data_IF_347436374364
#
_entry.id   IF_347436374364
#
_cell.length_a   1.000
_cell.length_b   1.000
_cell.length_c   1.000
_cell.angle_alpha   90.00
_cell.angle_beta   90.00
_cell.angle_gamma   90.00
#
_symmetry.space_group_name_H-M   'P 1'
#
loop_
_entity.id
_entity.type
_entity.pdbx_description
1 polymer ?
#
# COMPACT_ATOMS: atom_id res chain seq x y z
N UNK A 1 15.27 -11.50 3.55
CA UNK A 1 14.82 -10.50 3.22
C UNK A 1 13.42 -9.78 3.74
N UNK A 2 13.22 -9.13 4.80
CA UNK A 2 11.98 -8.32 4.99
C UNK A 2 11.32 -7.38 3.94
N UNK A 3 12.35 -7.06 3.10
CA UNK A 3 12.28 -5.94 2.00
C UNK A 3 11.80 -6.68 0.64
N UNK A 4 12.05 -7.81 0.53
CA UNK A 4 11.60 -9.01 -0.63
C UNK A 4 10.17 -9.15 -1.03
N UNK A 5 9.45 -9.30 0.40
CA UNK A 5 7.85 -9.27 0.68
C UNK A 5 7.24 -8.54 0.08
N UNK A 6 7.71 -7.06 0.05
CA UNK A 6 7.45 -5.97 -0.22
C UNK A 6 6.94 -5.91 -1.42
N UNK A 7 8.01 -5.59 -2.35
CA UNK A 7 8.09 -5.94 -3.83
C UNK A 7 7.61 -6.40 -4.06
N UNK A 8 7.58 -8.14 -3.84
CA UNK A 8 6.40 -9.15 -4.16
C UNK A 8 5.50 -9.14 -4.06
N UNK A 9 5.10 -8.35 -3.40
CA UNK A 9 3.85 -8.24 -2.91
C UNK A 9 2.80 -7.97 -4.02
N UNK A 10 1.77 -9.01 -4.67
CA UNK A 10 0.72 -8.97 -4.82
C UNK A 10 -0.29 -7.68 -4.72
N UNK A 11 -0.90 -7.66 -6.20
CA UNK A 11 -1.52 -6.12 -6.01
C UNK A 11 -2.95 -6.84 -5.23
N UNK A 12 -3.06 -5.86 -4.25
CA UNK A 12 -4.26 -6.37 -3.21
C UNK A 12 -5.12 -6.18 -3.65
N UNK A 13 -6.21 -7.17 -4.06
CA UNK A 13 -7.80 -6.96 -4.27
C UNK A 13 -8.82 -6.87 -3.23
N UNK A 14 -8.62 -7.41 -1.79
CA UNK A 14 -9.49 -7.21 -0.87
C UNK A 14 -8.85 -5.48 0.14
N UNK A 15 -9.49 -4.85 0.94
CA UNK A 15 -9.80 -3.84 2.31
C UNK A 15 -8.34 -4.27 2.99
N UNK A 16 -8.38 -5.71 3.36
CA UNK A 16 -7.68 -6.81 4.16
C UNK A 16 -6.36 -6.83 3.70
N UNK A 17 -5.63 -7.28 2.45
CA UNK A 17 -5.00 -7.04 1.76
C UNK A 17 -3.88 -5.93 1.56
N UNK A 18 -5.24 -4.77 1.82
CA UNK A 18 -4.53 -3.33 1.52
C UNK A 18 -3.97 -3.03 3.35
N UNK A 19 -4.54 -3.11 3.64
CA UNK A 19 -4.38 -2.84 5.55
C UNK A 19 -3.35 -3.61 6.03
N UNK A 20 -3.36 -5.24 5.07
CA UNK A 20 -1.70 -6.42 5.37
C UNK A 20 -0.97 -5.38 5.41
N UNK A 21 -0.55 -4.64 3.90
CA UNK A 21 0.49 -4.29 3.03
C UNK A 21 0.87 -3.05 3.88
N UNK A 22 -0.17 -2.00 4.47
CA UNK A 22 -0.31 -0.56 4.42
C UNK A 22 0.41 -1.39 6.44
N UNK A 23 0.16 -2.13 7.06
CA UNK A 23 1.39 -2.55 8.39
C UNK A 23 2.87 -3.48 8.10
N UNK A 24 2.84 -3.87 7.03
CA UNK A 24 4.28 -4.62 6.52
C UNK A 24 4.91 -3.24 5.90
N UNK A 25 4.83 -2.15 5.11
CA UNK A 25 5.27 -0.72 4.75
C UNK A 25 5.54 0.39 5.56
N UNK A 26 4.82 0.56 6.95
CA UNK A 26 4.39 1.31 8.05
C UNK A 26 5.35 0.44 8.89
N UNK A 27 6.01 -0.55 8.74
CA UNK A 27 7.57 -0.64 9.28
C UNK A 27 8.50 -0.17 8.47
N UNK A 28 8.91 0.31 7.66
CA UNK A 28 9.74 1.14 6.19
C UNK A 28 9.46 2.32 6.19
N UNK A 29 8.64 2.87 7.00
CA UNK A 29 7.53 4.27 6.72
C UNK A 29 8.96 5.41 7.03
N UNK A 30 10.20 5.03 8.22
CA UNK A 30 10.95 6.13 8.33
C UNK A 30 11.95 6.07 7.07
N UNK A 31 12.55 4.79 6.26
CA UNK A 31 13.38 4.99 4.81
C UNK A 31 12.73 5.80 3.69
N UNK A 32 11.28 5.77 3.79
CA UNK A 32 9.98 6.38 2.64
C UNK A 32 10.06 7.81 3.11
N UNK A 33 10.49 8.67 2.08
CA UNK A 33 10.01 9.95 2.21
C UNK A 33 8.85 10.40 1.82
N UNK A 34 7.98 11.04 2.76
CA UNK A 34 6.54 11.19 1.99
C UNK A 34 5.84 10.03 2.32
N UNK A 35 5.58 9.12 3.16
CA UNK A 35 5.33 8.41 3.36
C UNK A 35 3.40 8.08 3.27
N UNK A 36 3.66 8.72 4.76
CA UNK A 36 2.08 9.41 4.89
C UNK A 36 0.99 10.03 3.39
N UNK A 37 1.77 11.05 2.83
CA UNK A 37 0.99 11.44 1.70
C UNK A 37 0.81 10.33 0.09
N UNK A 38 1.62 9.26 0.14
CA UNK A 38 1.88 8.33 -0.65
C UNK A 38 0.95 7.37 0.02
N UNK A 39 0.53 6.88 1.04
CA UNK A 39 -0.35 6.27 1.35
C UNK A 39 -1.22 6.45 1.67
N UNK A 40 -1.88 7.51 2.12
CA UNK A 40 -2.93 8.31 2.08
C UNK A 40 -4.07 7.78 0.72
N UNK A 41 -4.05 7.61 -0.65
CA UNK A 41 -5.07 7.42 -1.10
C UNK A 41 -5.40 5.57 -1.13
N UNK A 42 -4.21 5.28 -0.54
CA UNK A 42 -4.26 3.57 -0.40
C UNK A 42 -4.79 3.52 1.15
N UNK A 43 -5.39 4.13 2.03
CA UNK A 43 -5.71 4.80 2.87
C UNK A 43 -7.05 4.87 3.02
N UNK A 44 -7.34 5.94 2.34
CA UNK A 44 -9.26 5.76 1.65
C UNK A 44 -9.31 4.34 0.99
N UNK A 45 -8.76 3.75 0.27
CA UNK A 45 -9.52 2.56 -0.05
C UNK A 45 -9.75 1.69 1.05
N UNK A 46 -9.11 1.40 2.18
CA UNK A 46 -9.66 1.10 3.33
C UNK A 46 -10.51 0.90 4.05
N UNK A 47 -11.54 2.40 3.82
CA UNK A 47 -12.91 2.72 4.04
C UNK A 47 -13.87 2.05 3.17
N UNK A 48 -13.44 1.34 2.30
CA UNK A 48 -14.53 1.05 1.50
C UNK A 48 -14.36 -0.40 1.54
N UNK A 49 -15.95 -1.34 2.18
CA UNK A 49 -15.49 -2.68 2.62
C UNK A 49 -16.21 -3.85 1.67
N UNK A 50 -16.57 -3.02 0.28
CA UNK A 50 -16.57 -4.25 -0.97
C UNK A 50 -15.59 -4.70 -2.15
N UNK A 51 -14.87 -3.48 -2.66
CA UNK A 51 -14.05 -3.75 -3.72
C UNK A 51 -12.87 -2.67 -3.50
N UNK A 52 -11.90 -2.51 -3.83
CA UNK A 52 -10.99 -2.00 -3.99
C UNK A 52 -10.58 -1.25 -5.35
N UNK A 53 -11.31 0.09 -5.76
CA UNK A 53 -11.45 0.35 -7.15
C UNK A 53 -9.55 1.00 -7.09
N UNK A 54 -8.78 0.09 -7.87
CA UNK A 54 -7.27 0.28 -8.39
C UNK A 54 -8.02 1.66 -9.12
N UNK A 55 -7.48 3.26 -8.88
CA UNK A 55 -7.34 4.16 -9.78
C UNK A 55 -5.82 4.52 -9.99
N UNK A 56 -5.58 4.71 -11.13
CA UNK A 56 -4.46 4.93 -11.78
C UNK A 56 -3.67 5.64 -9.99
N UNK A 57 -4.24 6.84 -9.31
CA UNK A 57 -3.25 7.21 -8.11
C UNK A 57 -2.58 6.01 -7.09
N UNK A 58 -3.41 5.49 -7.09
CA UNK A 58 -3.82 4.34 -5.92
C UNK A 58 -2.35 3.20 -6.56
N UNK A 59 -2.85 2.60 -7.23
CA UNK A 59 -2.03 1.66 -8.40
C UNK A 59 -0.43 2.71 -8.41
N UNK A 60 -0.32 3.65 -8.16
CA UNK A 60 1.05 4.09 -8.19
C UNK A 60 1.58 4.38 -6.78
N UNK A 61 0.56 5.06 -6.19
CA UNK A 61 0.93 4.73 -4.64
C UNK A 61 1.52 3.67 -4.21
N UNK A 62 0.74 2.17 -4.94
CA UNK A 62 1.46 0.97 -4.58
C UNK A 62 2.46 0.66 -5.02
N UNK A 63 3.12 0.78 -6.30
CA UNK A 63 3.89 0.57 -6.69
C UNK A 63 5.12 1.50 -6.55
N UNK A 64 4.88 2.74 -5.51
CA UNK A 64 5.96 3.32 -4.85
C UNK A 64 6.49 2.77 -3.86
N UNK A 65 5.46 2.81 -3.28
CA UNK A 65 5.66 2.00 -1.58
C UNK A 65 6.61 0.98 -2.25
N UNK A 66 6.41 0.19 -3.26
CA UNK A 66 7.41 -1.35 -3.81
C UNK A 66 8.85 -1.14 -3.66
N UNK A 67 8.88 0.19 -4.45
CA UNK A 67 10.66 0.57 -4.36
C UNK A 67 11.22 1.03 -3.43
#
# INVERSE_FOLDING_TARGET
DKVKKIIEYPLPKTTTQVRAFLGLASYYRRFIKNFAAIARPLHDQTKTKKMVPWTSKTTEAFETLKK
#
